data_IF_004175893103
#
_entry.id   IF_004175893103
#
_cell.length_a   1.000
_cell.length_b   1.000
_cell.length_c   1.000
_cell.angle_alpha   90.00
_cell.angle_beta   90.00
_cell.angle_gamma   90.00
#
_symmetry.space_group_name_H-M   'P 1'
#
loop_
_entity.id
_entity.type
_entity.pdbx_description
1 polymer ?
#
# COMPACT_ATOMS: atom_id res chain seq x y z
N UNK A 1 44.79 -20.91 10.71
CA UNK A 1 43.85 -20.57 9.22
C UNK A 1 44.17 -21.54 8.40
N UNK A 2 45.66 -22.00 8.29
CA UNK A 2 46.68 -22.78 6.72
C UNK A 2 45.61 -23.68 7.03
N UNK A 3 46.43 -25.05 8.47
CA UNK A 3 45.88 -26.20 8.84
C UNK A 3 43.89 -26.87 8.71
N UNK A 4 43.38 -25.83 9.32
CA UNK A 4 42.07 -25.73 9.10
C UNK A 4 41.51 -25.57 7.57
N UNK A 5 41.99 -24.74 6.68
CA UNK A 5 41.90 -25.03 5.17
C UNK A 5 41.91 -26.00 4.88
N UNK A 6 43.43 -26.67 4.98
CA UNK A 6 43.78 -28.21 4.66
C UNK A 6 42.59 -29.00 5.47
N UNK A 7 42.34 -28.92 6.29
CA UNK A 7 41.08 -30.22 6.80
C UNK A 7 39.76 -30.10 6.11
N UNK A 8 39.45 -28.94 5.52
CA UNK A 8 37.90 -28.36 5.15
C UNK A 8 38.51 -29.48 3.72
N UNK A 9 39.04 -28.60 2.88
CA UNK A 9 39.33 -29.18 1.72
C UNK A 9 39.42 -30.61 1.42
N UNK A 10 39.94 -31.51 2.41
CA UNK A 10 39.59 -33.08 2.38
C UNK A 10 38.09 -33.82 2.82
N UNK A 11 37.42 -32.74 3.13
CA UNK A 11 35.60 -33.49 3.23
C UNK A 11 35.43 -33.57 1.68
N UNK A 12 34.77 -35.17 1.47
CA UNK A 12 34.61 -35.18 0.01
C UNK A 12 33.41 -34.60 -0.54
N UNK A 13 32.59 -34.35 0.47
CA UNK A 13 31.39 -33.57 0.36
C UNK A 13 30.88 -32.40 1.38
N UNK A 14 32.27 -31.50 0.99
CA UNK A 14 32.00 -30.15 1.80
C UNK A 14 30.35 -29.48 1.41
N UNK A 15 30.10 -29.46 0.40
CA UNK A 15 28.67 -29.15 0.13
C UNK A 15 27.42 -29.45 1.21
N UNK A 16 27.42 -30.80 1.52
CA UNK A 16 26.39 -31.73 2.24
C UNK A 16 26.53 -31.64 3.81
N UNK A 17 27.85 -31.23 3.99
CA UNK A 17 27.96 -30.63 5.36
C UNK A 17 27.72 -29.35 5.53
N UNK A 18 27.81 -28.54 5.15
CA UNK A 18 27.53 -26.79 4.82
C UNK A 18 25.89 -26.33 5.01
N UNK A 19 25.16 -27.18 4.11
CA UNK A 19 24.05 -27.27 3.74
C UNK A 19 23.47 -27.93 5.27
N UNK A 20 24.02 -28.58 5.75
CA UNK A 20 23.52 -29.57 7.12
C UNK A 20 23.73 -27.81 7.54
N UNK A 21 24.75 -27.67 8.04
CA UNK A 21 25.12 -26.38 8.98
C UNK A 21 23.90 -25.04 8.42
N UNK A 22 24.17 -25.01 7.22
CA UNK A 22 22.63 -23.64 6.93
C UNK A 22 21.13 -24.33 7.41
N UNK A 23 20.95 -25.26 7.32
CA UNK A 23 20.00 -26.13 7.97
C UNK A 23 19.93 -25.74 9.49
N UNK A 24 21.07 -26.32 10.79
CA UNK A 24 20.56 -25.68 11.46
C UNK A 24 20.69 -24.81 11.89
N UNK A 25 21.18 -23.55 11.14
CA UNK A 25 21.45 -22.32 11.13
C UNK A 25 19.91 -21.71 11.59
N UNK A 26 19.02 -21.79 10.27
CA UNK A 26 17.72 -22.26 9.87
C UNK A 26 16.31 -22.07 11.61
N UNK A 27 16.89 -23.56 11.92
CA UNK A 27 16.11 -24.13 12.62
C UNK A 27 16.32 -23.25 13.81
N UNK A 28 17.99 -23.17 14.18
CA UNK A 28 18.24 -22.29 15.78
C UNK A 28 18.01 -20.66 15.80
N UNK A 29 17.56 -20.13 14.42
CA UNK A 29 17.48 -19.02 14.30
C UNK A 29 15.79 -18.63 14.28
N UNK A 30 14.89 -19.83 14.48
CA UNK A 30 14.00 -19.96 14.15
C UNK A 30 13.43 -19.88 16.04
N UNK A 31 13.81 -21.12 16.39
CA UNK A 31 13.64 -21.01 17.54
C UNK A 31 13.97 -20.03 18.76
N UNK A 32 15.19 -19.21 18.42
CA UNK A 32 15.45 -18.20 19.26
C UNK A 32 14.36 -17.26 18.95
N UNK A 33 14.26 -16.63 17.77
CA UNK A 33 13.27 -15.42 17.48
C UNK A 33 11.39 -15.96 18.08
N UNK A 34 11.14 -17.18 17.81
CA UNK A 34 9.71 -17.61 18.60
C UNK A 34 10.08 -17.57 20.15
N UNK A 35 11.39 -17.75 21.05
CA UNK A 35 11.05 -17.92 22.05
C UNK A 35 10.88 -17.24 23.26
N UNK A 36 12.15 -15.92 22.55
CA UNK A 36 11.92 -14.67 23.83
C UNK A 36 11.78 -13.47 22.47
N UNK A 37 10.97 -12.75 22.44
CA UNK A 37 10.75 -11.06 21.88
C UNK A 37 12.12 -10.21 22.15
N UNK A 38 12.87 -10.78 23.69
CA UNK A 38 14.24 -9.92 23.85
C UNK A 38 15.45 -10.53 22.90
N UNK A 39 15.23 -11.51 22.50
CA UNK A 39 16.25 -12.49 21.73
C UNK A 39 16.09 -12.16 20.34
N UNK A 40 15.22 -11.91 19.92
CA UNK A 40 14.71 -11.18 17.91
C UNK A 40 15.69 -11.09 17.34
N UNK A 41 17.10 -9.93 17.67
CA UNK A 41 18.29 -9.88 17.80
C UNK A 41 19.46 -10.49 17.22
N UNK A 42 19.34 -11.55 18.40
CA UNK A 42 20.21 -12.77 18.09
C UNK A 42 19.63 -13.84 17.01
N UNK A 43 17.91 -14.12 17.18
CA UNK A 43 17.62 -15.00 16.22
C UNK A 43 17.73 -14.50 14.87
N UNK A 44 17.55 -13.45 14.21
CA UNK A 44 17.69 -12.96 13.18
C UNK A 44 19.10 -13.20 12.88
N UNK A 45 20.39 -12.86 13.39
CA UNK A 45 21.78 -12.87 13.12
C UNK A 45 22.01 -14.56 12.97
N UNK A 46 21.72 -15.25 13.80
CA UNK A 46 21.66 -16.86 13.11
C UNK A 46 21.47 -17.01 11.94
N UNK A 47 20.12 -16.35 11.66
CA UNK A 47 19.53 -16.66 10.15
C UNK A 47 20.08 -16.19 9.01
N UNK A 48 20.65 -14.65 9.22
CA UNK A 48 21.67 -14.16 8.68
C UNK A 48 23.24 -14.73 8.29
N UNK A 49 23.78 -15.86 9.42
CA UNK A 49 24.60 -16.44 8.72
C UNK A 49 23.86 -17.83 7.67
N UNK A 50 22.87 -18.56 8.21
CA UNK A 50 22.61 -19.29 7.40
C UNK A 50 22.19 -19.05 5.50
N UNK A 51 22.23 -18.01 5.38
CA UNK A 51 21.93 -17.27 4.04
C UNK A 51 23.08 -17.15 3.49
N UNK A 52 24.21 -16.38 3.96
CA UNK A 52 25.22 -16.35 3.65
C UNK A 52 26.03 -17.50 3.42
N UNK A 53 26.26 -18.90 4.05
CA UNK A 53 26.16 -20.15 3.71
C UNK A 53 25.24 -20.62 2.33
N UNK A 54 24.15 -20.17 2.01
CA UNK A 54 23.08 -20.52 1.41
C UNK A 54 23.87 -19.85 -0.55
N UNK A 55 23.48 -18.68 0.10
CA UNK A 55 24.20 -17.64 -1.05
C UNK A 55 26.13 -18.50 -1.43
N UNK A 56 26.59 -18.57 -0.68
CA UNK A 56 27.63 -19.92 -0.79
C UNK A 56 27.49 -20.43 -1.90
N UNK A 57 26.88 -21.32 -1.10
CA UNK A 57 26.46 -22.73 -1.98
C UNK A 57 25.77 -22.98 -3.03
N UNK A 58 24.88 -21.65 -3.34
CA UNK A 58 24.69 -21.45 -4.82
C UNK A 58 25.60 -20.47 -5.30
N UNK A 59 26.89 -20.20 -5.22
CA UNK A 59 27.63 -19.81 -6.33
C UNK A 59 28.81 -20.92 -6.46
N UNK A 60 28.75 -21.96 -6.00
CA UNK A 60 29.14 -23.29 -6.32
C UNK A 60 28.47 -24.14 -7.25
N UNK A 61 27.32 -23.37 -7.81
CA UNK A 61 26.20 -24.14 -8.75
C UNK A 61 25.66 -25.49 -8.20
N UNK A 62 25.76 -25.37 -6.74
CA UNK A 62 25.38 -26.85 -6.28
C UNK A 62 23.89 -26.92 -5.75
N UNK A 63 23.04 -25.64 -5.55
CA UNK A 63 21.57 -25.26 -4.96
C UNK A 63 20.46 -25.83 -5.70
N UNK A 64 20.75 -26.11 -7.12
CA UNK A 64 19.45 -26.63 -8.17
C UNK A 64 19.39 -28.45 -7.94
N UNK A 65 20.81 -28.80 -7.33
CA UNK A 65 20.84 -30.65 -7.87
C UNK A 65 20.54 -31.10 -6.37
N UNK A 66 20.48 -30.64 -5.15
CA UNK A 66 20.23 -31.35 -3.89
C UNK A 66 19.42 -30.40 -3.08
N UNK A 67 18.20 -30.86 -2.81
CA UNK A 67 17.23 -30.95 -1.67
C UNK A 67 17.94 -32.06 -0.97
N UNK A 68 17.65 -31.51 0.05
CA UNK A 68 18.50 -32.63 1.13
C UNK A 68 17.26 -33.56 1.25
N UNK A 69 17.05 -34.61 0.32
CA UNK A 69 16.19 -35.52 0.43
C UNK A 69 16.55 -36.45 2.05
N UNK A 70 16.53 -35.74 2.71
CA UNK A 70 16.15 -36.99 4.34
C UNK A 70 15.07 -37.30 4.25
N UNK A 71 14.77 -38.70 3.55
CA UNK A 71 14.04 -39.88 3.50
C UNK A 71 12.84 -39.47 5.20
N UNK A 72 12.21 -38.99 4.62
CA UNK A 72 11.01 -39.09 6.27
C UNK A 72 10.00 -37.77 6.26
N UNK A 73 9.66 -37.18 4.75
CA UNK A 73 8.57 -36.16 4.59
C UNK A 73 9.30 -34.70 4.77
N UNK A 74 11.06 -34.67 4.98
CA UNK A 74 11.08 -33.52 4.60
C UNK A 74 11.38 -32.63 3.71
N UNK A 75 10.72 -33.11 2.65
CA UNK A 75 11.11 -32.19 1.39
C UNK A 75 9.64 -30.99 1.38
N UNK A 76 8.71 -31.31 1.92
CA UNK A 76 8.29 -29.77 2.58
C UNK A 76 8.15 -28.77 3.70
N UNK A 77 8.95 -29.63 4.60
CA UNK A 77 9.32 -28.74 5.43
C UNK A 77 10.33 -28.04 5.24
N UNK A 78 11.95 -28.22 4.39
CA UNK A 78 12.48 -27.25 3.54
C UNK A 78 12.02 -26.38 2.89
N UNK A 79 11.08 -26.15 1.99
CA UNK A 79 10.50 -25.20 1.33
C UNK A 79 10.01 -24.17 2.04
N UNK A 80 8.91 -24.69 3.57
CA UNK A 80 8.37 -24.24 4.09
C UNK A 80 9.08 -23.42 5.11
N UNK A 81 10.44 -24.03 5.91
CA UNK A 81 11.82 -23.39 6.63
C UNK A 81 12.12 -21.91 5.38
N UNK A 82 12.76 -22.23 4.66
CA UNK A 82 13.07 -21.32 3.29
C UNK A 82 12.19 -20.32 3.32
N UNK A 83 10.92 -20.20 3.57
CA UNK A 83 9.96 -19.02 2.99
C UNK A 83 9.70 -18.47 4.52
N UNK A 84 9.79 -19.67 5.63
CA UNK A 84 9.47 -18.22 6.78
C UNK A 84 11.12 -17.45 6.83
N UNK A 85 11.97 -18.16 6.77
CA UNK A 85 13.51 -17.88 7.13
C UNK A 85 13.85 -16.41 6.14
N UNK A 86 12.82 -15.77 5.13
CA UNK A 86 13.03 -14.85 3.82
C UNK A 86 12.44 -14.03 4.98
N UNK A 87 10.91 -14.62 5.08
CA UNK A 87 9.97 -13.76 6.25
C UNK A 87 10.72 -12.61 7.35
N UNK A 88 11.28 -13.74 7.70
CA UNK A 88 11.69 -13.22 8.94
C UNK A 88 13.29 -12.48 8.94
N UNK A 89 13.95 -12.59 7.88
CA UNK A 89 15.72 -11.44 7.64
C UNK A 89 14.72 -10.22 6.79
N UNK A 90 13.23 -10.58 6.02
CA UNK A 90 12.48 -9.10 5.96
C UNK A 90 12.59 -8.16 6.99
N UNK A 91 11.84 -8.54 8.28
CA UNK A 91 12.09 -8.28 9.50
C UNK A 91 12.81 -7.36 10.36
N UNK A 92 13.86 -8.38 9.98
CA UNK A 92 15.61 -8.11 10.37
C UNK A 92 15.70 -6.61 9.92
N UNK A 93 15.90 -6.83 8.36
CA UNK A 93 16.24 -5.82 7.39
C UNK A 93 15.35 -4.47 7.41
N UNK A 94 14.33 -4.09 8.35
CA UNK A 94 13.72 -3.14 8.59
C UNK A 94 14.33 -1.55 8.09
N UNK A 95 16.01 -1.98 8.32
CA UNK A 95 17.01 -0.73 8.09
C UNK A 95 16.90 -0.77 6.42
N UNK A 96 16.80 -1.56 5.48
CA UNK A 96 17.57 -1.43 4.01
C UNK A 96 15.83 -2.24 3.24
N UNK A 97 14.99 -1.31 2.85
CA UNK A 97 13.68 -1.60 2.50
C UNK A 97 13.78 -2.30 1.59
N UNK A 98 15.55 -1.93 0.46
CA UNK A 98 14.93 -2.62 -0.85
C UNK A 98 15.77 -4.33 -0.49
N UNK A 99 16.45 -4.75 0.38
CA UNK A 99 16.03 -6.01 0.96
C UNK A 99 14.40 -7.04 1.35
N UNK A 100 14.44 -6.08 2.12
CA UNK A 100 13.20 -6.31 2.78
C UNK A 100 11.74 -6.97 1.61
N UNK A 101 11.74 -6.03 0.73
CA UNK A 101 10.97 -6.34 -0.35
C UNK A 101 11.23 -7.70 -1.28
N UNK A 102 12.70 -7.75 -1.39
CA UNK A 102 13.11 -8.89 -2.21
C UNK A 102 12.91 -10.57 -1.61
N UNK A 103 13.44 -10.25 -0.44
CA UNK A 103 12.83 -11.45 0.63
C UNK A 103 11.39 -11.79 0.36
N UNK A 104 10.33 -10.74 0.97
CA UNK A 104 9.21 -11.26 0.89
C UNK A 104 9.15 -11.59 -0.53
N UNK A 105 9.24 -10.65 -1.72
CA UNK A 105 8.93 -11.55 -3.09
C UNK A 105 9.49 -12.83 -3.38
N UNK A 106 10.28 -13.26 -3.25
CA UNK A 106 10.98 -14.70 -3.23
C UNK A 106 10.51 -15.68 -2.34
N UNK A 107 10.03 -15.01 -1.18
CA UNK A 107 9.50 -16.18 -0.48
C UNK A 107 7.50 -16.76 -1.23
N UNK A 108 7.04 -15.29 -1.71
CA UNK A 108 5.97 -15.61 -2.06
C UNK A 108 6.40 -15.93 -4.09
N UNK A 109 7.06 -16.12 -4.51
CA UNK A 109 7.32 -16.89 -5.85
C UNK A 109 7.59 -18.19 -5.49
N UNK A 110 8.01 -18.59 -4.32
CA UNK A 110 8.23 -19.70 -4.15
C UNK A 110 6.95 -20.68 -3.35
N UNK A 111 6.39 -19.92 -2.93
CA UNK A 111 4.61 -19.87 -2.53
C UNK A 111 3.97 -20.55 -3.14
N UNK A 112 3.76 -19.62 -4.36
CA UNK A 112 3.56 -19.97 -5.65
C UNK A 112 3.75 -21.46 -6.91
N UNK A 113 4.78 -21.93 -6.46
CA UNK A 113 5.60 -22.83 -7.24
C UNK A 113 5.90 -23.88 -6.69
N UNK A 114 5.70 -23.69 -5.34
CA UNK A 114 5.44 -25.16 -4.64
C UNK A 114 3.36 -25.59 -4.17
N UNK A 115 3.04 -24.33 -4.58
CA UNK A 115 1.23 -24.36 -4.06
C UNK A 115 0.88 -24.63 -2.89
N UNK A 116 1.96 -24.19 -1.68
CA UNK A 116 1.85 -24.16 -0.33
C UNK A 116 1.23 -23.11 0.20
N UNK A 117 0.84 -22.24 -0.56
CA UNK A 117 0.50 -20.82 0.05
C UNK A 117 -1.05 -20.98 0.92
N UNK A 118 -1.37 -20.84 1.85
CA UNK A 118 -2.70 -20.33 2.25
C UNK A 118 -2.92 -18.47 1.58
N UNK A 119 -3.85 -18.68 1.06
CA UNK A 119 -4.51 -17.81 0.29
C UNK A 119 -4.84 -16.27 0.99
N UNK A 120 -5.15 -16.35 2.14
CA UNK A 120 -5.39 -14.91 3.26
C UNK A 120 -3.89 -14.45 3.66
N UNK A 121 -2.91 -14.98 3.76
CA UNK A 121 -1.83 -14.91 3.86
C UNK A 121 -1.41 -14.51 2.56
N UNK A 122 -1.08 -15.04 1.86
CA UNK A 122 -0.64 -14.58 0.37
C UNK A 122 -1.00 -13.23 -0.24
N UNK A 123 -2.48 -12.96 -0.17
CA UNK A 123 -3.03 -11.82 -0.32
C UNK A 123 -2.80 -10.82 0.70
N UNK A 124 -1.89 -11.13 1.69
CA UNK A 124 -1.57 -10.15 2.91
C UNK A 124 -0.06 -9.40 2.64
N UNK A 125 0.31 -10.93 2.37
CA UNK A 125 1.58 -10.19 1.42
C UNK A 125 1.87 -9.33 0.26
N UNK A 126 1.02 -9.61 -0.68
CA UNK A 126 0.49 -8.95 -1.66
C UNK A 126 0.06 -7.42 -1.59
N UNK A 127 -0.60 -7.22 -0.72
CA UNK A 127 -0.68 -5.70 -0.39
C UNK A 127 0.35 -5.50 0.59
N UNK A 128 1.07 -5.51 1.47
CA UNK A 128 2.06 -5.06 2.25
C UNK A 128 3.66 -5.22 1.03
N UNK A 129 3.91 -5.69 -0.06
CA UNK A 129 4.36 -5.71 -1.03
C UNK A 129 4.50 -4.54 -1.38
N UNK A 130 3.12 -4.51 -2.26
CA UNK A 130 2.32 -3.47 -2.88
C UNK A 130 2.72 -1.62 -2.30
N UNK A 131 2.34 -1.48 -0.85
CA UNK A 131 2.77 -0.54 0.01
C UNK A 131 3.45 -0.35 -0.10
N UNK A 132 4.68 -1.07 0.37
CA UNK A 132 6.24 -1.01 -0.15
C UNK A 132 6.38 -0.41 -1.05
N UNK A 133 6.37 -1.06 -2.20
CA UNK A 133 6.87 -0.72 -3.70
C UNK A 133 6.43 0.75 -3.99
N UNK A 134 4.45 1.13 -3.44
CA UNK A 134 4.26 2.49 -3.81
C UNK A 134 5.06 3.59 -3.10
N UNK A 135 5.65 3.66 -1.34
CA UNK A 135 6.98 4.15 -1.03
C UNK A 135 7.81 3.91 -1.77
N UNK A 136 8.57 3.34 -2.46
CA UNK A 136 9.63 3.57 -3.22
C UNK A 136 9.25 4.32 -5.20
N UNK A 137 8.18 4.42 -5.16
CA UNK A 137 7.42 5.28 -6.07
C UNK A 137 7.17 4.55 -7.32
N UNK A 138 7.70 2.99 -7.29
CA UNK A 138 7.08 1.90 -8.06
C UNK A 138 5.79 0.92 -8.20
N UNK A 139 5.01 2.31 -8.78
CA UNK A 139 3.81 2.16 -8.69
C UNK A 139 3.23 1.10 -9.48
N UNK A 140 4.38 0.83 -10.86
CA UNK A 140 3.44 -0.26 -11.45
C UNK A 140 3.91 -1.83 -11.12
N UNK A 141 5.30 -1.93 -10.08
CA UNK A 141 5.11 -3.47 -9.51
C UNK A 141 4.40 -3.13 -8.73
N UNK A 142 4.10 -2.23 -7.77
CA UNK A 142 3.24 -2.32 -6.53
C UNK A 142 1.37 -2.71 -7.18
N UNK A 143 0.89 -2.17 -8.48
CA UNK A 143 -0.26 -2.66 -9.15
C UNK A 143 -0.13 -4.00 -9.54
N UNK A 144 1.05 -4.66 -10.03
CA UNK A 144 1.38 -5.47 -10.50
C UNK A 144 1.24 -6.88 -9.40
N UNK A 145 1.53 -6.76 -8.33
CA UNK A 145 2.21 -7.21 -7.37
C UNK A 145 0.28 -7.75 -6.45
N UNK A 146 -0.74 -6.57 -6.91
CA UNK A 146 -1.95 -6.58 -6.32
C UNK A 146 -2.68 -7.52 -7.02
N UNK A 147 -2.30 -7.53 -8.50
CA UNK A 147 -3.29 -8.17 -9.86
C UNK A 147 -2.42 -9.70 -9.66
N UNK A 148 -2.00 -10.08 -9.28
CA UNK A 148 -1.02 -11.49 -9.23
C UNK A 148 -1.75 -11.62 -7.70
N UNK A 149 -2.29 -11.16 -6.66
CA UNK A 149 -3.13 -11.62 -5.78
C UNK A 149 -4.70 -11.88 -5.84
N UNK A 150 -5.26 -11.31 -7.01
CA UNK A 150 -6.21 -11.37 -7.54
C UNK A 150 -6.25 -12.31 -8.06
N UNK A 151 -5.62 -12.52 -9.10
CA UNK A 151 -5.85 -13.52 -10.54
C UNK A 151 -5.59 -15.18 -9.50
N UNK A 152 -4.79 -15.73 -7.95
CA UNK A 152 -4.93 -16.38 -7.19
C UNK A 152 -6.14 -16.86 -6.75
N UNK A 153 -6.55 -15.31 -6.63
CA UNK A 153 -8.53 -15.79 -5.75
C UNK A 153 -9.27 -16.64 -6.91
N UNK A 154 -10.07 -17.27 -6.79
CA UNK A 154 -10.93 -18.12 -7.29
C UNK A 154 -12.36 -17.26 -7.81
N UNK A 155 -12.65 -17.22 -9.08
CA UNK A 155 -13.56 -16.56 -9.27
C UNK A 155 -15.39 -16.75 -8.48
N UNK A 156 -15.65 -15.81 -7.93
CA UNK A 156 -17.11 -16.10 -7.75
C UNK A 156 -17.00 -16.03 -6.12
N UNK A 157 -15.78 -16.88 -5.27
CA UNK A 157 -14.91 -16.99 -3.95
C UNK A 157 -14.49 -15.68 -3.67
N UNK A 158 -14.62 -16.12 -1.93
CA UNK A 158 -13.61 -14.58 -1.47
C UNK A 158 -13.86 -12.90 -2.02
N UNK A 159 -15.25 -13.19 -2.23
CA UNK A 159 -15.67 -11.86 -2.12
C UNK A 159 -14.75 -10.53 -1.51
N UNK A 160 -14.68 -10.38 0.08
CA UNK A 160 -14.23 -9.25 0.60
C UNK A 160 -12.52 -9.26 0.65
N UNK A 161 -11.81 -10.49 0.17
CA UNK A 161 -10.35 -10.49 -0.20
C UNK A 161 -10.30 -9.81 -1.91
N UNK A 162 -11.31 -10.09 -2.38
CA UNK A 162 -10.83 -9.32 -3.84
C UNK A 162 -11.31 -7.61 -3.73
N UNK A 163 -12.33 -7.14 -2.81
CA UNK A 163 -12.79 -6.14 -3.14
C UNK A 163 -11.64 -5.34 -1.91
N UNK A 164 -11.08 -6.09 -1.26
CA UNK A 164 -9.68 -5.40 -0.28
C UNK A 164 -8.39 -5.22 -1.43
N UNK A 165 -8.03 -6.22 -2.19
CA UNK A 165 -7.30 -6.12 -3.72
C UNK A 165 -7.77 -4.97 -4.20
N UNK A 166 -9.33 -4.79 -4.65
CA UNK A 166 -9.33 -3.51 -5.30
C UNK A 166 -9.38 -2.30 -4.90
N UNK A 167 -9.43 -2.17 -3.52
CA UNK A 167 -9.18 -1.04 -2.79
C UNK A 167 -7.90 -0.70 -2.64
N UNK A 168 -6.41 -1.21 -2.49
CA UNK A 168 -5.11 -1.02 -2.72
C UNK A 168 -5.22 -1.00 -3.80
N UNK A 169 -5.79 -1.50 -4.99
CA UNK A 169 -5.09 -0.89 -6.38
C UNK A 169 -5.61 0.50 -6.85
N UNK A 170 -6.80 0.55 -6.16
CA UNK A 170 -7.11 2.24 -6.28
C UNK A 170 -6.37 2.97 -5.14
N UNK A 171 -6.07 2.43 -4.12
CA UNK A 171 -4.69 3.18 -3.38
C UNK A 171 -3.74 3.47 -4.49
N UNK A 172 -2.81 2.65 -5.01
CA UNK A 172 -1.91 2.54 -5.38
C UNK A 172 -2.04 3.88 -6.71
N UNK A 173 -2.91 3.45 -7.21
CA UNK A 173 -3.73 4.80 -8.34
C UNK A 173 -3.62 5.85 -7.91
N UNK A 174 -4.23 6.32 -6.86
CA UNK A 174 -4.31 7.69 -6.19
C UNK A 174 -2.80 7.86 -5.83
N UNK A 175 -1.85 7.46 -5.20
CA UNK A 175 -0.48 7.53 -4.94
C UNK A 175 0.32 8.07 -6.03
N UNK A 176 0.19 7.23 -7.01
CA UNK A 176 0.39 7.63 -8.73
C UNK A 176 0.33 8.85 -8.95
N UNK A 177 -0.97 9.19 -9.14
CA UNK A 177 -1.70 10.21 -9.41
C UNK A 177 -0.95 11.66 -8.44
N UNK A 178 -0.85 11.53 -7.26
CA UNK A 178 -0.34 12.11 -6.11
C UNK A 178 1.45 12.77 -6.72
N UNK A 179 1.67 11.69 -6.95
CA UNK A 179 3.36 12.07 -7.27
C UNK A 179 3.44 12.25 -8.48
N UNK A 180 2.39 12.31 -9.45
CA UNK A 180 2.86 12.81 -10.35
C UNK A 180 2.06 14.22 -10.64
N UNK A 181 1.63 14.31 -9.70
CA UNK A 181 1.18 16.15 -9.55
C UNK A 181 2.58 16.61 -8.91
N UNK A 182 3.23 15.99 -7.91
CA UNK A 182 4.34 16.48 -7.62
C UNK A 182 5.39 17.17 -8.72
N UNK A 183 5.45 16.13 -9.52
CA UNK A 183 6.35 16.28 -10.31
C UNK A 183 6.30 17.31 -11.13
N UNK A 184 4.49 17.37 -11.73
CA UNK A 184 4.59 18.31 -12.29
C UNK A 184 4.80 19.96 -11.38
N UNK A 185 4.39 19.90 -10.17
CA UNK A 185 4.99 21.29 -9.20
C UNK A 185 6.03 21.52 -9.65
N UNK A 186 6.88 20.84 -9.22
CA UNK A 186 8.81 20.41 -8.97
C UNK A 186 8.87 20.75 -10.80
N UNK A 187 8.22 20.97 -11.72
CA UNK A 187 9.17 21.23 -13.02
C UNK A 187 9.48 20.05 -13.90
N UNK A 188 9.39 18.48 -13.09
CA UNK A 188 10.64 17.48 -13.03
C UNK A 188 9.84 16.30 -14.06
N UNK A 189 8.13 16.55 -14.84
CA UNK A 189 7.63 15.92 -15.78
C UNK A 189 8.42 15.69 -17.05
N UNK A 190 8.99 15.91 -17.25
CA UNK A 190 10.66 15.66 -18.33
C UNK A 190 11.25 15.20 -18.01
N UNK A 191 11.57 14.27 -16.77
CA UNK A 191 13.05 13.77 -16.40
C UNK A 191 13.10 12.50 -17.01
N UNK A 192 13.92 12.20 -17.59
CA UNK A 192 14.13 10.55 -18.49
C UNK A 192 13.91 10.09 -17.67
N UNK A 193 14.52 10.08 -16.38
CA UNK A 193 14.41 8.54 -15.25
C UNK A 193 13.14 8.38 -15.04
N UNK A 194 11.99 9.10 -14.97
CA UNK A 194 10.64 9.16 -14.44
C UNK A 194 9.79 7.29 -14.77
N UNK A 195 10.12 7.39 -16.00
CA UNK A 195 9.68 6.16 -17.05
C UNK A 195 10.33 4.71 -16.36
N UNK A 196 11.74 4.85 -15.94
CA UNK A 196 12.46 4.08 -15.88
C UNK A 196 12.23 3.58 -13.98
N UNK A 197 11.97 5.23 -13.17
CA UNK A 197 11.55 4.71 -12.10
C UNK A 197 10.14 3.86 -11.41
N UNK A 198 9.23 4.24 -12.72
CA UNK A 198 7.69 3.34 -12.43
C UNK A 198 7.84 1.89 -12.74
N UNK A 199 9.26 0.82 -13.94
CA UNK A 199 8.77 -0.17 -14.34
C UNK A 199 9.64 -1.02 -13.88
N UNK A 200 10.22 -1.01 -12.84
CA UNK A 200 11.20 -2.18 -12.29
C UNK A 200 10.48 -2.94 -11.64
N UNK A 201 10.73 -4.65 -12.33
CA UNK A 201 9.91 -5.83 -11.70
C UNK A 201 11.40 -6.12 -10.99
N UNK A 202 11.00 -6.47 -9.33
CA UNK A 202 12.32 -7.32 -8.93
C UNK A 202 12.19 -8.64 -9.08
N UNK A 203 10.40 -9.32 -9.22
CA UNK A 203 10.25 -10.57 -9.42
C UNK A 203 9.37 -10.36 -9.93
N UNK A 204 9.02 -11.71 -11.14
CA UNK A 204 8.20 -11.84 -11.83
C UNK A 204 7.82 -13.49 -11.64
N UNK A 205 5.97 -13.57 -11.44
CA UNK A 205 4.96 -14.57 -11.57
C UNK A 205 4.97 -15.62 -12.83
N UNK A 206 5.74 -16.11 -13.21
CA UNK A 206 5.82 -16.75 -14.41
C UNK A 206 4.69 -17.76 -14.62
N UNK A 207 3.99 -18.48 -13.30
CA UNK A 207 3.09 -19.30 -13.65
C UNK A 207 1.55 -18.48 -13.18
N UNK A 208 1.58 -17.16 -13.34
CA UNK A 208 0.17 -16.15 -13.13
C UNK A 208 0.23 -15.54 -14.31
N UNK A 209 -1.36 -15.93 -14.88
CA UNK A 209 -1.45 -14.94 -15.83
C UNK A 209 -2.02 -13.94 -15.43
N UNK A 210 -1.68 -12.38 -15.46
CA UNK A 210 -1.46 -11.08 -15.09
C UNK A 210 -1.56 -10.34 -16.48
N UNK A 211 -2.42 -9.42 -16.80
CA UNK A 211 -2.35 -8.26 -18.00
C UNK A 211 -1.50 -7.80 -16.93
N UNK A 212 -0.12 -6.96 -17.71
CA UNK A 212 0.94 -5.84 -17.29
C UNK A 212 -0.03 -4.89 -17.91
N UNK A 213 -0.25 -4.02 -16.89
CA UNK A 213 -0.62 -2.41 -17.06
C UNK A 213 0.34 -1.73 -17.42
N UNK A 214 0.90 -1.46 -18.32
CA UNK A 214 2.04 -0.25 -18.52
C UNK A 214 0.67 0.99 -18.22
N UNK A 215 1.30 1.40 -16.99
CA UNK A 215 0.99 2.75 -16.38
C UNK A 215 1.98 3.98 -17.25
N UNK A 216 1.13 4.54 -17.74
CA UNK A 216 1.30 5.56 -18.74
C UNK A 216 1.19 6.69 -18.40
N UNK A 217 2.32 7.38 -18.03
CA UNK A 217 3.01 8.89 -18.49
C UNK A 217 1.28 9.69 -17.37
N UNK A 218 2.28 11.41 -17.36
CA UNK A 218 1.40 12.26 -16.56
C UNK A 218 0.28 12.85 -17.52
N UNK A 219 -0.04 12.64 -18.50
CA UNK A 219 -1.24 12.71 -19.06
C UNK A 219 -2.28 12.21 -18.92
N UNK A 220 -2.33 10.86 -18.26
CA UNK A 220 -3.13 10.22 -18.05
C UNK A 220 -3.91 9.94 -16.96
N UNK A 221 -4.38 11.23 -16.18
CA UNK A 221 -5.02 11.06 -14.82
C UNK A 221 -6.54 11.01 -14.89
N UNK A 222 -7.22 11.43 -16.13
CA UNK A 222 -8.57 11.51 -16.22
C UNK A 222 -8.70 9.79 -16.11
N UNK A 223 -8.24 8.58 -17.13
CA UNK A 223 -8.18 7.20 -17.39
C UNK A 223 -7.24 6.67 -15.86
N UNK A 224 -6.88 7.48 -15.27
CA UNK A 224 -6.12 6.64 -14.09
C UNK A 224 -7.76 7.03 -12.83
N UNK A 225 -8.19 7.92 -13.04
CA UNK A 225 -9.34 8.23 -12.04
C UNK A 225 -10.43 7.22 -12.42
N UNK A 226 -11.08 6.96 -13.86
CA UNK A 226 -11.93 5.92 -14.00
C UNK A 226 -11.46 4.96 -13.64
N UNK A 227 -10.32 4.72 -13.87
CA UNK A 227 -9.80 3.01 -13.07
C UNK A 227 -9.69 2.67 -11.49
N UNK A 228 -9.55 3.60 -11.14
CA UNK A 228 -9.49 4.07 -9.53
C UNK A 228 -11.39 4.12 -9.29
N UNK A 229 -12.10 4.84 -9.88
CA UNK A 229 -13.21 4.69 -9.44
C UNK A 229 -14.17 3.51 -9.83
N UNK A 230 -13.67 2.90 -10.87
CA UNK A 230 -14.04 1.65 -11.44
C UNK A 230 -13.46 0.73 -10.14
N UNK A 231 -12.39 0.30 -9.87
CA UNK A 231 -11.90 -0.43 -8.52
C UNK A 231 -12.92 -0.08 -7.24
N UNK A 232 -13.04 1.08 -6.93
CA UNK A 232 -13.87 1.89 -5.71
C UNK A 232 -15.21 1.31 -5.78
N UNK A 233 -16.25 1.53 -6.99
CA UNK A 233 -17.09 1.14 -6.73
C UNK A 233 -17.35 -0.73 -7.03
N UNK A 234 -16.22 -1.24 -7.23
CA UNK A 234 -16.29 -2.70 -7.10
C UNK A 234 -16.24 -3.32 -5.70
N UNK A 235 -15.48 -2.01 -4.77
CA UNK A 235 -14.98 -2.69 -3.24
C UNK A 235 -16.64 -2.13 -2.67
N UNK A 236 -16.81 -1.05 -2.89
CA UNK A 236 -17.95 -0.37 -2.34
C UNK A 236 -19.49 -1.40 -2.46
N UNK A 237 -19.40 -2.53 -3.48
CA UNK A 237 -20.33 -2.98 -3.27
C UNK A 237 -20.44 -4.21 -2.72
N UNK A 238 -19.13 -4.47 -1.92
CA UNK A 238 -19.21 -5.29 -0.50
C UNK A 238 -18.82 -4.47 0.33
N UNK A 239 -18.32 -3.57 0.88
CA UNK A 239 -17.54 -2.78 1.68
C UNK A 239 -19.37 -1.56 1.64
N UNK A 240 -20.46 -2.20 2.04
CA UNK A 240 -21.39 -1.34 2.50
C UNK A 240 -21.22 -0.27 4.03
N UNK A 241 -21.70 0.75 3.80
CA UNK A 241 -21.69 1.23 5.13
C UNK A 241 -22.37 0.21 6.54
N UNK A 242 -23.54 -0.02 6.17
CA UNK A 242 -23.76 -0.89 7.33
C UNK A 242 -23.12 -2.27 7.16
N UNK A 243 -22.34 -2.45 8.06
CA UNK A 243 -21.65 -3.44 8.93
C UNK A 243 -19.77 -3.51 8.30
N UNK A 244 -19.61 -2.63 7.41
CA UNK A 244 -18.24 -1.96 6.95
C UNK A 244 -18.02 -0.74 7.15
N UNK A 245 -18.38 0.29 8.54
CA UNK A 245 -18.37 1.41 8.41
C UNK A 245 -16.61 2.38 7.94
N UNK A 246 -15.64 1.66 8.76
CA UNK A 246 -14.51 2.07 8.78
C UNK A 246 -13.82 1.41 6.99
N UNK A 247 -14.18 0.64 6.28
CA UNK A 247 -13.61 0.29 5.14
C UNK A 247 -14.29 1.13 3.80
N UNK A 248 -15.46 1.36 4.42
CA UNK A 248 -16.35 2.22 3.25
C UNK A 248 -16.03 3.84 3.67
N UNK A 249 -15.78 4.53 4.96
CA UNK A 249 -15.77 5.61 4.67
C UNK A 249 -13.95 5.76 4.28
N UNK A 250 -12.97 5.16 4.49
CA UNK A 250 -11.94 4.52 4.27
C UNK A 250 -11.87 4.75 2.44
N UNK A 251 -12.81 4.16 1.48
CA UNK A 251 -13.14 4.54 0.34
C UNK A 251 -13.39 5.70 -0.05
N UNK A 252 -14.74 6.17 0.27
CA UNK A 252 -14.77 7.72 0.38
C UNK A 252 -13.80 8.91 0.00
N UNK A 253 -13.11 9.04 1.52
CA UNK A 253 -12.00 9.56 1.75
C UNK A 253 -10.83 9.58 0.23
N UNK A 254 -10.83 7.76 0.74
CA UNK A 254 -9.59 7.93 -1.36
C UNK A 254 -9.96 8.27 -2.28
N UNK A 255 -11.55 8.16 -2.53
CA UNK A 255 -11.79 9.13 -3.86
C UNK A 255 -12.08 10.45 -3.73
N UNK A 256 -12.52 11.08 -2.36
CA UNK A 256 -12.41 12.20 -2.79
C UNK A 256 -11.00 13.12 -2.48
N UNK A 257 -9.94 12.35 -1.76
CA UNK A 257 -8.67 12.84 -2.53
C UNK A 257 -7.94 12.44 -3.82
N UNK A 258 -8.71 11.46 -4.70
CA UNK A 258 -8.30 11.68 -5.81
C UNK A 258 -9.17 12.72 -6.59
N UNK A 259 -10.08 13.16 -6.05
CA UNK A 259 -10.64 14.14 -7.04
C UNK A 259 -10.21 15.71 -6.70
N UNK A 260 -9.41 15.87 -5.26
CA UNK A 260 -8.41 16.79 -4.78
C UNK A 260 -7.31 17.14 -5.48
N UNK A 261 -7.10 15.87 -6.22
CA UNK A 261 -5.12 16.25 -7.45
C UNK A 261 -5.71 16.39 -8.80
N UNK A 262 -6.98 15.81 -8.94
CA UNK A 262 -7.47 15.91 -10.51
C UNK A 262 -7.68 17.68 -10.45
N UNK A 263 -8.35 18.30 -9.37
CA UNK A 263 -8.73 19.95 -9.59
C UNK A 263 -7.76 20.94 -10.17
N UNK A 264 -5.98 20.31 -9.64
CA UNK A 264 -4.89 20.92 -9.85
C UNK A 264 -4.59 21.18 -11.01
N UNK A 265 -5.34 20.28 -12.21
CA UNK A 265 -5.06 20.22 -13.68
C UNK A 265 -6.30 20.86 -14.22
N UNK A 266 -7.51 21.13 -13.72
CA UNK A 266 -8.51 21.07 -14.45
C UNK A 266 -8.70 22.49 -14.64
N UNK A 267 -8.43 23.07 -16.08
CA UNK A 267 -8.56 24.52 -16.64
C UNK A 267 -9.54 25.01 -16.46
N UNK A 268 -11.23 24.87 -16.54
CA UNK A 268 -12.46 25.34 -15.99
C UNK A 268 -12.48 25.36 -15.06
N UNK A 269 -13.05 26.50 -14.88
CA UNK A 269 -13.34 26.87 -12.69
C UNK A 269 -15.07 26.03 -12.37
N UNK A 270 -15.57 25.94 -13.53
CA UNK A 270 -17.00 25.13 -13.32
C UNK A 270 -16.98 24.12 -12.80
N UNK A 271 -15.96 23.17 -13.40
CA UNK A 271 -15.51 21.86 -13.47
C UNK A 271 -14.66 21.49 -11.85
N UNK A 272 -14.13 22.90 -12.00
CA UNK A 272 -13.31 22.77 -10.50
C UNK A 272 -14.33 22.84 -9.34
N UNK A 273 -15.37 23.51 -9.19
CA UNK A 273 -16.27 23.71 -8.79
C UNK A 273 -17.22 22.24 -8.33
N UNK A 274 -17.08 21.65 -9.46
CA UNK A 274 -18.04 20.38 -9.68
C UNK A 274 -17.43 19.04 -9.05
N UNK A 275 -16.14 19.25 -9.18
CA UNK A 275 -14.89 17.93 -7.96
C UNK A 275 -15.19 18.35 -6.48
N UNK A 276 -15.15 19.82 -6.16
CA UNK A 276 -15.58 20.26 -4.57
C UNK A 276 -17.30 19.30 -4.27
N UNK A 277 -17.75 20.03 -5.15
CA UNK A 277 -19.47 19.95 -4.71
C UNK A 277 -19.07 17.65 -4.40
N UNK A 278 -18.48 17.50 -5.70
CA UNK A 278 -18.63 15.32 -6.02
C UNK A 278 -18.12 15.06 -4.39
N UNK A 279 -16.87 16.21 -3.73
CA UNK A 279 -16.08 15.28 -2.43
C UNK A 279 -17.30 15.79 -1.31
N UNK A 280 -17.72 16.75 -1.31
CA UNK A 280 -18.97 16.66 -0.10
C UNK A 280 -19.83 15.80 -0.30
N UNK A 281 -20.42 15.53 -1.46
CA UNK A 281 -21.57 14.60 -2.08
C UNK A 281 -21.19 13.10 -1.44
N UNK A 282 -20.11 13.02 -1.41
CA UNK A 282 -19.30 11.86 -1.23
C UNK A 282 -19.66 12.00 0.88
N UNK A 283 -18.84 12.65 1.01
CA UNK A 283 -18.29 12.48 2.78
C UNK A 283 -19.91 12.75 3.88
N UNK A 284 -20.38 13.91 3.00
CA UNK A 284 -21.09 14.69 4.02
C UNK A 284 -22.14 13.73 4.29
N UNK A 285 -23.01 12.70 3.41
CA UNK A 285 -24.22 12.32 3.94
C UNK A 285 -23.63 10.84 4.91
N UNK A 286 -22.54 10.11 4.72
CA UNK A 286 -21.58 9.14 5.66
C UNK A 286 -21.45 10.36 6.92
N UNK A 287 -21.11 11.23 7.18
CA UNK A 287 -20.68 11.97 8.35
C UNK A 287 -21.58 12.24 8.89
N UNK A 288 -23.49 12.57 8.19
CA UNK A 288 -24.02 13.05 9.27
C UNK A 288 -24.77 11.68 9.77
N UNK A 289 -24.96 10.61 8.77
CA UNK A 289 -25.52 9.24 9.53
C UNK A 289 -24.42 8.38 10.52
N UNK A 290 -22.92 9.19 10.58
CA UNK A 290 -21.83 8.54 11.58
C UNK A 290 -22.62 8.89 13.41
N UNK A 291 -22.92 7.41 13.51
CA UNK A 291 -22.78 7.73 15.15
C UNK A 291 -21.26 8.24 15.89
N UNK A 292 -20.97 9.18 16.36
CA UNK A 292 -19.94 10.14 16.82
C UNK A 292 -19.63 9.47 18.22
N UNK A 293 -20.78 8.47 18.78
CA UNK A 293 -19.90 7.67 20.42
C UNK A 293 -19.50 6.23 19.79
N UNK A 294 -19.78 5.45 19.05
CA UNK A 294 -19.09 4.43 18.59
C UNK A 294 -18.34 4.65 17.45
N UNK A 295 -17.82 5.82 16.55
CA UNK A 295 -16.96 5.60 15.77
C UNK A 295 -16.02 7.08 15.85
N UNK A 296 -15.85 7.62 17.53
CA UNK A 296 -15.63 9.16 17.26
C UNK A 296 -14.16 9.32 16.59
N UNK A 297 -13.30 8.75 16.10
CA UNK A 297 -11.81 9.21 15.49
C UNK A 297 -12.15 9.29 13.76
N UNK A 298 -13.17 8.67 13.68
CA UNK A 298 -13.79 8.41 12.47
C UNK A 298 -14.32 9.69 12.00
N UNK A 299 -15.15 9.76 12.97
CA UNK A 299 -16.32 11.19 12.83
C UNK A 299 -15.16 12.56 13.03
N UNK A 300 -14.12 12.58 13.74
CA UNK A 300 -13.57 13.66 14.34
C UNK A 300 -12.92 13.76 12.60
N UNK A 301 -12.14 12.57 11.83
CA UNK A 301 -11.40 13.05 11.04
C UNK A 301 -12.60 13.38 9.68
N UNK A 302 -13.88 12.94 9.47
CA UNK A 302 -14.73 13.22 8.72
C UNK A 302 -15.28 14.80 8.73
N UNK A 303 -15.25 15.52 10.11
CA UNK A 303 -15.69 16.46 10.33
C UNK A 303 -14.54 17.61 10.01
N UNK A 304 -13.47 17.32 10.32
CA UNK A 304 -12.19 18.11 9.40
C UNK A 304 -12.37 18.22 7.64
N UNK A 305 -12.47 17.01 7.62
CA UNK A 305 -12.29 16.43 6.11
C UNK A 305 -13.48 17.34 5.29
N UNK A 306 -14.98 17.51 6.20
CA UNK A 306 -16.15 18.12 5.23
C UNK A 306 -15.85 19.77 5.61
N UNK A 307 -15.13 20.29 6.86
CA UNK A 307 -14.71 21.64 6.88
C UNK A 307 -14.01 22.15 5.97
N UNK A 308 -12.76 21.40 5.91
CA UNK A 308 -11.37 21.99 4.55
C UNK A 308 -12.35 22.10 3.32
N UNK A 309 -13.25 20.71 3.38
CA UNK A 309 -13.61 20.74 1.90
C UNK A 309 -15.16 22.28 1.57
N UNK A 310 -15.62 22.71 2.31
CA UNK A 310 -16.70 23.72 2.37
C UNK A 310 -15.79 25.07 2.40
N UNK A 311 -14.63 25.01 3.06
CA UNK A 311 -13.45 26.12 3.10
C UNK A 311 -12.81 26.47 1.79
N UNK A 312 -12.53 25.58 1.43
CA UNK A 312 -11.81 25.23 -0.05
C UNK A 312 -13.19 25.57 -1.22
N UNK A 313 -14.22 25.21 -1.21
CA UNK A 313 -15.08 25.68 -1.84
C UNK A 313 -15.17 27.38 -2.06
N UNK A 314 -15.75 27.66 -0.87
CA UNK A 314 -15.90 29.23 -0.48
C UNK A 314 -14.72 29.92 -1.10
N UNK A 315 -13.51 29.70 -0.60
CA UNK A 315 -12.28 30.24 -1.24
C UNK A 315 -12.27 30.00 -2.71
N UNK A 316 -12.22 29.08 -3.28
CA UNK A 316 -12.27 29.16 -4.86
C UNK A 316 -13.50 30.16 -5.30
N UNK A 317 -14.19 30.00 -4.74
CA UNK A 317 -15.71 30.92 -5.77
C UNK A 317 -15.48 32.55 -5.18
N UNK A 318 -14.85 32.56 -4.25
CA UNK A 318 -14.75 33.76 -3.74
C UNK A 318 -13.61 34.53 -5.01
N UNK A 319 -12.27 33.43 -4.66
CA UNK A 319 -11.25 33.75 -6.00
C UNK A 319 -11.65 34.17 -7.61
N UNK A 320 -12.34 33.45 -7.87
CA UNK A 320 -13.11 33.06 -9.37
C UNK A 320 -13.57 34.16 -9.61
N UNK A 321 -14.88 34.91 -8.50
CA UNK A 321 -15.89 36.32 -8.86
C UNK A 321 -15.52 37.19 -7.72
N UNK A 322 -14.19 37.73 -7.63
CA UNK A 322 -13.73 38.52 -6.96
C UNK A 322 -12.71 39.51 -7.82
N UNK A 323 -12.88 38.90 -8.84
CA UNK A 323 -11.76 39.47 -9.96
C UNK A 323 -12.60 40.46 -11.07
N UNK A 324 -14.17 40.08 -11.01
CA UNK A 324 -14.84 40.51 -11.46
C UNK A 324 -16.09 41.90 -10.97
N UNK A 325 -15.27 41.76 -9.67
CA UNK A 325 -15.55 43.67 -8.95
C UNK A 325 -15.48 44.77 -9.70
N UNK A 326 -14.39 44.63 -10.89
CA UNK A 326 -13.48 45.89 -11.33
C UNK A 326 -14.59 46.49 -12.28
N UNK A 327 -15.64 45.88 -12.59
CA UNK A 327 -16.58 46.37 -14.07
C UNK A 327 -17.94 46.00 -13.75
N UNK A 328 -18.79 44.98 -12.44
CA UNK A 328 -20.17 44.98 -12.48
C UNK A 328 -20.41 44.16 -11.56
N UNK A 329 -21.25 44.63 -10.88
CA UNK A 329 -21.42 44.32 -9.21
C UNK A 329 -22.14 42.24 -9.28
N UNK A 330 -21.48 41.79 -8.84
CA UNK A 330 -21.96 40.30 -8.15
C UNK A 330 -23.65 39.94 -8.22
N UNK A 331 -24.28 38.86 -9.08
CA UNK A 331 -25.40 38.50 -9.12
C UNK A 331 -26.03 38.36 -7.63
N UNK A 332 -27.19 38.57 -7.41
CA UNK A 332 -27.19 38.15 -6.70
C UNK A 332 -27.62 36.70 -5.43
N UNK A 333 -27.87 35.99 -6.70
CA UNK A 333 -27.38 34.44 -6.43
C UNK A 333 -26.54 33.81 -6.62
N UNK A 334 -25.07 34.68 -6.68
CA UNK A 334 -24.14 34.35 -6.38
C UNK A 334 -23.90 34.30 -5.15
N UNK A 335 -23.75 35.74 -4.71
CA UNK A 335 -23.72 36.22 -3.40
C UNK A 335 -24.58 34.99 -2.45
N UNK A 336 -25.63 34.90 -2.87
CA UNK A 336 -25.97 33.94 -1.56
C UNK A 336 -26.21 32.66 -1.69
N UNK A 337 -25.20 31.83 -2.63
CA UNK A 337 -24.12 31.18 -3.03
C UNK A 337 -22.98 30.74 -2.06
N UNK A 338 -22.31 32.35 -2.05
CA UNK A 338 -21.34 32.67 -1.27
C UNK A 338 -21.45 32.80 0.19
N UNK A 339 -22.49 33.13 0.52
CA UNK A 339 -22.50 33.39 2.49
C UNK A 339 -23.09 31.86 2.65
N UNK A 340 -23.66 31.10 2.24
CA UNK A 340 -24.77 29.61 2.45
C UNK A 340 -23.21 28.81 2.57
N UNK A 341 -22.03 28.76 1.68
CA UNK A 341 -20.60 27.87 1.85
C UNK A 341 -19.78 28.63 2.53
N UNK A 342 -19.90 29.92 3.13
CA UNK A 342 -18.68 30.44 4.01
C UNK A 342 -19.65 30.33 5.77
N UNK A 343 -20.67 30.06 5.27
CA UNK A 343 -21.91 29.88 6.83
C UNK A 343 -21.75 28.09 6.85
N UNK A 344 -21.25 27.37 6.03
CA UNK A 344 -21.20 25.66 6.04
C UNK A 344 -19.89 26.00 6.55
N UNK A 345 -18.85 26.54 6.29
CA UNK A 345 -17.64 26.61 6.45
C UNK A 345 -17.05 26.99 8.34
N UNK A 346 -17.81 27.80 8.45
CA UNK A 346 -17.54 28.47 9.60
C UNK A 346 -18.72 27.24 10.64
N UNK A 347 -19.86 27.07 10.71
CA UNK A 347 -20.43 25.90 11.44
C UNK A 347 -19.40 24.48 12.05
N UNK A 348 -18.93 24.09 10.74
CA UNK A 348 -17.95 23.06 10.89
C UNK A 348 -16.61 23.14 11.54
N UNK A 349 -16.16 24.54 10.99
CA UNK A 349 -15.10 24.48 12.27
C UNK A 349 -15.46 25.20 13.59
N UNK A 350 -16.38 25.97 14.22
CA UNK A 350 -16.97 25.89 15.20
C UNK A 350 -17.32 24.57 16.25
N UNK A 351 -17.95 23.15 15.50
CA UNK A 351 -17.96 22.33 15.67
C UNK A 351 -16.77 21.28 16.30
N UNK A 352 -15.55 21.35 15.40
CA UNK A 352 -14.38 21.41 16.02
C UNK A 352 -13.90 21.83 16.80
N UNK A 353 -13.80 23.39 16.79
CA UNK A 353 -13.13 24.24 18.12
C UNK A 353 -14.28 23.51 19.63
N UNK A 354 -15.20 23.33 19.73
CA UNK A 354 -16.43 22.53 20.69
C UNK A 354 -15.43 21.29 21.06
N UNK A 355 -15.19 20.77 20.16
CA UNK A 355 -14.90 19.06 20.43
C UNK A 355 -13.41 19.14 21.09
N UNK A 356 -12.27 20.14 20.70
CA UNK A 356 -10.74 20.44 21.13
C UNK A 356 -11.46 20.53 22.60
N UNK A 357 -12.10 21.36 22.62
CA UNK A 357 -12.83 22.39 24.38
C UNK A 357 -13.15 20.81 25.23
N UNK A 358 -13.88 20.09 24.64
CA UNK A 358 -14.23 19.14 25.54
C UNK A 358 -13.16 17.81 25.94
N UNK A 359 -12.13 17.79 24.50
CA UNK A 359 -10.96 16.84 24.88
C UNK A 359 -9.97 17.47 25.84
N UNK A 360 -10.01 18.57 26.02
CA UNK A 360 -9.13 19.23 27.09
C UNK A 360 -9.95 19.31 28.81
N UNK A 361 -11.12 19.52 28.82
CA UNK A 361 -11.70 19.71 30.39
C UNK A 361 -11.75 18.06 30.99
N UNK A 362 -11.75 16.96 29.67
CA UNK A 362 -11.35 15.66 30.12
C UNK A 362 -10.25 15.32 30.79
N UNK A 363 -9.13 16.02 30.79
CA UNK A 363 -7.58 16.05 31.07
C UNK A 363 -7.55 16.46 32.68
N UNK A 364 -8.34 17.29 33.11
CA UNK A 364 -8.44 17.57 34.17
C UNK A 364 -8.37 17.10 35.22
N UNK A 365 -9.28 15.98 35.36
CA UNK A 365 -9.83 15.21 36.18
C UNK A 365 -8.37 14.17 36.21
#
# INVERSE_FOLDING_TARGET
>A
MEKSLQLFSQIKDIESYLTYIQSINNHLGFLVVNFDDNEIETGLAILAKAERLGEYLIAKGDFEKRPLKIEGGFERAQEFQTINDLDYLSIWQTQNKDKVGFYFGQSMLRQIKSKTYELKDFFFSCISLSDHYSGLQNFTYAFYLLLVGESVIPEGKRKKLRANLQKAQGRVIGSMMSYCIDCIKSNQQNDPNLPKLFNIYSITFEDVNVKQLVLLTLITLGILTKHANTLYKKALSIFVFDGFVTEHIQILSDISTMYRVIIFREPDPNNIISYIEKRLDLLLPVFNALNQKDNQTIYEMLLVDVAEINNELYEFIVKINGIDDIFGGKSKKLTEKMNKDCLNAIQYYEKIVEQLKLSEGDKIE
#
